data_IF_478574431110
#
_entry.id   IF_478574431110
#
_cell.length_a   1.000
_cell.length_b   1.000
_cell.length_c   1.000
_cell.angle_alpha   90.00
_cell.angle_beta   90.00
_cell.angle_gamma   90.00
#
_symmetry.space_group_name_H-M   'P 1'
#
loop_
_entity.id
_entity.type
_entity.pdbx_description
1 polymer ?
#
# COMPACT_ATOMS: atom_id res chain seq x y z
N UNK A 1 169.98 -55.70 45.12
CA UNK A 1 168.87 -55.36 44.29
C UNK A 1 167.80 -54.91 44.91
N UNK A 2 167.56 -53.71 45.08
CA UNK A 2 166.42 -53.09 45.56
C UNK A 2 165.09 -53.13 45.33
N UNK A 3 164.66 -54.16 46.98
CA UNK A 3 163.06 -54.38 46.79
C UNK A 3 162.18 -53.39 46.91
N UNK A 4 162.44 -51.99 46.92
CA UNK A 4 161.56 -51.00 47.02
C UNK A 4 161.32 -50.61 45.41
N UNK A 5 161.90 -51.01 44.23
CA UNK A 5 161.85 -50.47 42.92
C UNK A 5 160.75 -51.61 42.09
N UNK A 6 160.57 -52.80 43.15
CA UNK A 6 159.27 -53.49 42.71
C UNK A 6 157.99 -53.06 43.00
N UNK A 7 158.11 -52.61 44.35
CA UNK A 7 156.92 -51.71 45.00
C UNK A 7 156.01 -50.25 43.80
N UNK A 8 157.10 -49.93 43.67
CA UNK A 8 156.90 -48.82 42.79
C UNK A 8 156.04 -48.82 41.51
N UNK A 9 156.62 -50.11 40.91
CA UNK A 9 156.52 -50.23 39.46
C UNK A 9 155.29 -50.95 39.59
N UNK A 10 155.01 -51.41 40.58
CA UNK A 10 153.34 -52.48 41.09
C UNK A 10 152.16 -51.42 41.28
N UNK A 11 152.72 -50.33 41.68
CA UNK A 11 151.68 -49.04 42.05
C UNK A 11 151.57 -48.26 40.58
N UNK A 12 152.69 -47.94 39.70
CA UNK A 12 152.47 -47.41 38.76
C UNK A 12 151.50 -48.23 37.59
N UNK A 13 152.12 -49.64 37.52
CA UNK A 13 151.13 -50.58 36.83
C UNK A 13 149.73 -50.51 37.19
N UNK A 14 149.84 -50.88 38.60
CA UNK A 14 148.27 -50.91 38.85
C UNK A 14 147.20 -49.80 38.67
N UNK A 15 147.91 -48.59 38.96
CA UNK A 15 147.23 -47.05 38.78
C UNK A 15 147.09 -47.10 36.75
N UNK A 16 147.74 -47.19 35.99
CA UNK A 16 147.75 -47.23 34.84
C UNK A 16 146.88 -47.81 34.19
N UNK A 17 146.44 -49.49 34.80
CA UNK A 17 145.56 -49.93 34.41
C UNK A 17 144.24 -49.46 35.02
N UNK A 18 143.91 -49.27 36.04
CA UNK A 18 143.05 -48.33 36.43
C UNK A 18 142.16 -47.03 35.99
N UNK A 19 143.45 -46.37 35.26
CA UNK A 19 143.69 -45.30 34.24
C UNK A 19 142.68 -45.83 32.60
N UNK A 20 143.48 -47.31 32.43
CA UNK A 20 142.60 -47.78 31.02
C UNK A 20 141.26 -47.99 31.24
N UNK A 21 140.98 -48.62 32.18
CA UNK A 21 139.76 -49.20 32.44
C UNK A 21 138.68 -48.24 32.52
N UNK A 22 138.83 -46.73 33.73
CA UNK A 22 137.98 -45.63 33.62
C UNK A 22 138.25 -45.07 31.90
N UNK A 23 139.49 -45.09 31.09
CA UNK A 23 139.11 -44.49 29.96
C UNK A 23 138.28 -45.03 28.99
N UNK A 24 138.38 -46.70 29.05
CA UNK A 24 137.68 -47.40 27.93
C UNK A 24 136.07 -47.09 28.43
N UNK A 25 135.70 -47.52 29.97
CA UNK A 25 134.67 -47.86 30.67
C UNK A 25 134.00 -46.52 30.02
N UNK A 26 134.24 -45.11 30.06
CA UNK A 26 133.64 -43.56 30.40
C UNK A 26 133.86 -43.20 28.45
N UNK A 27 134.96 -43.77 27.49
CA UNK A 27 134.48 -43.83 26.02
C UNK A 27 133.67 -44.01 25.40
N UNK A 28 133.42 -45.58 25.87
CA UNK A 28 132.31 -46.66 25.43
C UNK A 28 130.89 -45.86 25.53
N UNK A 29 130.68 -45.40 26.80
CA UNK A 29 129.03 -44.94 27.74
C UNK A 29 129.06 -43.13 26.94
N UNK A 30 130.11 -42.22 26.37
CA UNK A 30 129.93 -41.25 26.29
C UNK A 30 129.52 -41.00 24.80
N UNK A 31 129.62 -42.66 24.03
CA UNK A 31 129.75 -42.51 22.14
C UNK A 31 128.06 -42.73 21.71
N UNK A 32 127.74 -43.13 22.71
CA UNK A 32 125.69 -43.60 22.33
C UNK A 32 124.81 -42.74 23.78
N UNK A 33 124.72 -42.00 24.71
CA UNK A 33 123.27 -41.69 24.77
C UNK A 33 122.92 -40.70 24.66
N UNK A 34 123.49 -39.26 23.65
CA UNK A 34 123.21 -38.04 22.99
C UNK A 34 121.68 -37.99 22.59
N UNK A 35 122.15 -38.68 21.41
CA UNK A 35 121.44 -39.27 19.46
C UNK A 35 120.17 -39.30 20.07
N UNK A 36 119.80 -40.66 20.76
CA UNK A 36 118.78 -41.28 21.67
C UNK A 36 117.77 -40.06 22.57
N UNK A 37 118.59 -39.63 22.92
CA UNK A 37 117.89 -38.65 23.64
C UNK A 37 117.67 -37.35 22.76
N UNK A 38 118.22 -36.95 21.43
CA UNK A 38 117.63 -35.93 20.70
C UNK A 38 116.34 -36.53 19.59
N UNK A 39 116.30 -37.80 19.83
CA UNK A 39 115.48 -37.89 18.34
C UNK A 39 114.09 -38.33 19.30
N UNK A 40 114.25 -38.76 20.60
CA UNK A 40 113.21 -38.91 21.57
C UNK A 40 112.40 -37.62 21.73
N UNK A 41 112.89 -36.68 22.06
CA UNK A 41 112.62 -35.39 22.06
C UNK A 41 112.50 -34.35 21.06
N UNK A 42 112.40 -34.86 19.41
CA UNK A 42 112.59 -34.37 18.05
C UNK A 42 110.81 -35.10 18.10
N UNK A 43 110.89 -36.23 18.76
CA UNK A 43 109.56 -37.55 18.45
C UNK A 43 108.08 -36.52 19.38
N UNK A 44 109.00 -36.09 20.46
CA UNK A 44 107.93 -35.79 21.69
C UNK A 44 107.52 -34.36 21.75
N UNK A 45 108.34 -33.60 20.69
CA UNK A 45 107.77 -32.68 19.67
C UNK A 45 106.76 -32.29 18.78
N UNK A 46 107.08 -33.71 17.87
CA UNK A 46 106.17 -33.62 16.76
C UNK A 46 104.71 -34.13 17.71
N UNK A 47 104.83 -35.08 18.61
CA UNK A 47 103.79 -35.75 19.29
C UNK A 47 103.28 -34.42 19.97
N UNK A 48 103.48 -33.50 20.63
CA UNK A 48 102.94 -32.25 21.18
C UNK A 48 102.51 -31.11 19.97
N UNK A 49 103.01 -31.22 18.87
CA UNK A 49 102.57 -30.35 17.70
C UNK A 49 101.21 -30.58 17.52
N UNK A 50 101.26 -32.38 16.74
CA UNK A 50 99.97 -33.48 16.55
C UNK A 50 98.69 -32.75 17.82
N UNK A 51 99.54 -33.35 18.86
CA UNK A 51 98.23 -33.14 20.12
C UNK A 51 97.42 -31.53 20.33
N UNK A 52 98.21 -30.56 20.00
CA UNK A 52 97.96 -28.92 19.90
C UNK A 52 97.02 -29.16 18.20
N UNK A 53 97.15 -29.57 17.20
CA UNK A 53 96.47 -29.64 16.34
C UNK A 53 95.29 -30.60 16.29
N UNK A 54 95.41 -31.38 17.20
CA UNK A 54 94.09 -32.03 17.18
C UNK A 54 93.02 -31.41 18.54
N UNK A 55 93.98 -30.82 19.35
CA UNK A 55 93.24 -30.09 20.21
C UNK A 55 92.23 -28.91 19.31
N UNK A 56 93.20 -28.05 18.53
CA UNK A 56 92.44 -27.26 17.63
C UNK A 56 91.82 -28.09 16.64
N UNK A 57 91.74 -29.18 16.05
CA UNK A 57 91.05 -29.06 15.31
C UNK A 57 89.27 -30.21 16.24
N UNK A 58 89.49 -30.49 17.42
CA UNK A 58 88.01 -30.74 18.54
C UNK A 58 87.98 -28.95 18.64
N UNK A 59 88.42 -27.88 18.87
CA UNK A 59 87.99 -26.97 19.67
C UNK A 59 86.94 -26.31 17.72
N UNK A 60 87.44 -26.69 17.09
CA UNK A 60 87.19 -25.86 15.81
C UNK A 60 85.78 -26.67 15.69
N UNK A 61 85.68 -28.17 15.63
CA UNK A 61 84.18 -28.95 15.98
C UNK A 61 83.41 -28.73 16.39
N UNK A 62 83.82 -28.34 18.10
CA UNK A 62 83.05 -28.09 19.37
C UNK A 62 81.99 -26.40 18.60
N UNK A 63 82.68 -25.35 18.48
CA UNK A 63 82.27 -23.98 17.51
C UNK A 63 81.58 -24.32 16.47
N UNK A 64 81.45 -25.74 15.46
CA UNK A 64 80.55 -26.05 14.48
C UNK A 64 79.21 -26.64 14.97
N UNK A 65 79.23 -27.55 16.30
CA UNK A 65 78.22 -28.33 16.45
C UNK A 65 77.75 -27.06 17.06
N UNK A 66 77.96 -26.06 17.67
CA UNK A 66 77.64 -24.92 18.68
C UNK A 66 76.61 -24.18 17.62
N UNK A 67 77.39 -23.98 16.64
CA UNK A 67 76.74 -23.53 15.76
C UNK A 67 75.46 -24.17 14.96
N UNK A 68 75.69 -25.24 14.61
CA UNK A 68 74.29 -25.79 13.99
C UNK A 68 73.80 -26.63 15.04
N UNK A 69 73.56 -26.45 15.76
CA UNK A 69 72.84 -26.25 17.29
C UNK A 69 71.91 -24.91 17.26
N UNK A 70 72.10 -24.23 17.35
CA UNK A 70 71.95 -22.74 17.17
C UNK A 70 70.92 -22.73 16.02
N UNK A 71 71.40 -23.04 14.76
CA UNK A 71 70.61 -23.10 13.57
C UNK A 71 69.75 -23.75 13.61
N UNK A 72 69.54 -24.98 14.29
CA UNK A 72 68.42 -26.00 14.40
C UNK A 72 67.54 -25.93 15.34
N UNK A 73 67.41 -24.89 16.75
CA UNK A 73 66.76 -24.34 17.61
C UNK A 73 66.64 -23.21 16.58
N UNK A 74 66.90 -22.50 15.96
CA UNK A 74 65.98 -21.59 15.04
C UNK A 74 65.20 -22.08 14.04
N UNK A 75 65.86 -23.17 13.61
CA UNK A 75 64.79 -23.65 12.21
C UNK A 75 63.42 -24.44 13.67
N UNK A 76 64.12 -24.86 14.28
CA UNK A 76 62.69 -25.43 15.28
C UNK A 76 61.47 -23.90 15.66
N UNK A 77 62.20 -23.03 15.98
CA UNK A 77 61.73 -22.27 16.37
C UNK A 77 60.44 -21.64 15.18
N UNK A 78 61.18 -21.42 14.05
CA UNK A 78 60.27 -20.58 12.66
C UNK A 78 59.21 -22.33 12.59
N UNK A 79 59.56 -23.41 12.71
CA UNK A 79 58.37 -24.42 12.40
C UNK A 79 57.27 -24.11 13.19
N UNK A 80 57.67 -24.21 14.61
CA UNK A 80 56.52 -23.63 15.81
C UNK A 80 55.81 -22.69 15.31
N UNK A 81 56.28 -21.15 14.68
CA UNK A 81 55.34 -20.20 14.07
C UNK A 81 54.73 -20.61 12.96
N UNK A 82 55.01 -21.10 12.12
CA UNK A 82 54.60 -21.43 10.71
C UNK A 82 53.42 -22.21 11.41
N UNK A 83 53.47 -23.29 12.07
CA UNK A 83 52.75 -23.98 12.99
C UNK A 83 51.33 -23.85 13.44
N UNK A 84 51.46 -22.46 13.85
CA UNK A 84 50.14 -21.93 14.95
C UNK A 84 50.19 -20.80 13.87
N UNK A 85 50.22 -20.00 12.52
CA UNK A 85 49.93 -19.41 11.60
C UNK A 85 49.00 -20.19 10.46
N UNK A 86 49.65 -21.54 10.24
CA UNK A 86 48.62 -22.61 9.97
C UNK A 86 47.64 -22.88 10.54
N UNK A 87 47.62 -23.31 12.10
CA UNK A 87 46.53 -23.00 13.11
C UNK A 87 45.26 -21.97 13.01
N UNK A 88 45.80 -21.25 12.87
CA UNK A 88 45.17 -19.42 12.58
C UNK A 88 44.59 -19.43 11.38
N UNK A 89 44.80 -19.96 10.21
CA UNK A 89 44.50 -19.70 8.84
C UNK A 89 43.50 -20.76 8.50
N UNK A 90 43.30 -22.27 9.20
CA UNK A 90 42.50 -22.68 9.56
C UNK A 90 41.31 -22.81 10.04
N UNK A 91 41.43 -21.77 10.95
CA UNK A 91 40.07 -21.08 12.35
C UNK A 91 39.52 -20.42 11.37
N UNK A 92 40.29 -19.86 10.73
CA UNK A 92 39.73 -18.62 9.38
C UNK A 92 39.08 -19.07 8.67
N UNK A 93 39.86 -20.11 7.92
CA UNK A 93 38.78 -21.06 6.78
C UNK A 93 37.98 -21.68 7.59
N UNK A 94 37.65 -21.83 8.10
CA UNK A 94 35.90 -22.22 8.78
C UNK A 94 35.08 -21.62 9.36
N UNK A 95 35.79 -20.37 9.71
CA UNK A 95 34.85 -19.11 9.73
C UNK A 95 34.43 -18.61 8.91
N UNK A 96 34.96 -18.73 7.29
CA UNK A 96 34.15 -18.44 6.53
C UNK A 96 33.58 -19.31 5.61
N UNK A 97 33.90 -20.46 5.80
CA UNK A 97 33.30 -21.26 5.44
C UNK A 97 31.59 -21.49 6.39
N UNK A 98 31.46 -21.44 7.16
CA UNK A 98 30.15 -21.21 8.01
C UNK A 98 29.75 -19.54 7.34
N UNK A 99 30.12 -18.83 7.33
CA UNK A 99 29.62 -17.66 7.05
C UNK A 99 29.28 -17.82 5.45
N UNK A 100 29.80 -18.78 4.39
CA UNK A 100 29.52 -19.35 3.29
C UNK A 100 28.14 -19.85 3.09
N UNK A 101 28.54 -21.27 4.53
CA UNK A 101 26.77 -22.25 4.75
C UNK A 101 25.61 -21.11 4.94
N UNK A 102 26.03 -20.02 5.37
CA UNK A 102 24.80 -18.74 6.39
C UNK A 102 24.24 -18.03 4.88
N UNK A 103 25.10 -17.40 4.21
CA UNK A 103 24.57 -17.05 3.31
C UNK A 103 24.15 -17.78 2.10
N UNK A 104 24.36 -19.41 1.91
CA UNK A 104 23.66 -20.24 1.05
C UNK A 104 22.37 -20.69 1.57
N UNK A 105 22.48 -20.64 2.72
CA UNK A 105 21.02 -21.13 3.69
C UNK A 105 19.61 -19.39 3.38
N UNK A 106 20.35 -18.56 3.63
CA UNK A 106 19.51 -17.07 3.64
C UNK A 106 19.33 -17.52 1.60
N UNK A 107 20.31 -17.57 1.23
CA UNK A 107 19.62 -17.51 -0.52
C UNK A 107 18.60 -18.69 -0.50
N UNK A 108 18.59 -19.83 0.09
CA UNK A 108 17.45 -21.10 -0.22
C UNK A 108 16.27 -20.81 0.57
N UNK A 109 16.29 -20.01 1.52
CA UNK A 109 15.00 -18.88 1.95
C UNK A 109 14.51 -18.38 1.27
N UNK A 110 15.51 -17.48 0.75
CA UNK A 110 14.43 -15.87 -0.55
C UNK A 110 14.57 -16.78 -1.48
N UNK A 111 15.07 -17.61 -1.87
CA UNK A 111 14.38 -18.63 -3.33
C UNK A 111 12.82 -19.56 -3.02
N UNK A 112 12.90 -19.82 -2.21
CA UNK A 112 11.56 -20.52 -1.22
C UNK A 112 10.28 -19.47 -1.20
N UNK A 113 10.92 -18.13 -0.34
CA UNK A 113 9.81 -17.00 -0.50
C UNK A 113 9.58 -16.67 -1.84
N UNK A 114 10.47 -16.24 -2.54
CA UNK A 114 10.15 -16.05 -3.77
C UNK A 114 9.16 -17.15 -4.52
N UNK A 115 9.17 -17.96 -4.41
CA UNK A 115 8.25 -19.36 -5.33
C UNK A 115 6.78 -19.50 -4.64
N UNK A 116 6.55 -18.79 -3.49
CA UNK A 116 5.20 -18.66 -2.56
C UNK A 116 4.79 -17.43 -2.97
N UNK A 117 5.66 -16.84 -3.19
CA UNK A 117 4.93 -15.29 -3.34
C UNK A 117 4.60 -15.51 -5.22
N UNK A 118 5.36 -16.09 -6.03
CA UNK A 118 4.53 -16.36 -7.10
C UNK A 118 3.36 -17.17 -7.39
N UNK A 119 3.36 -18.30 -6.60
CA UNK A 119 2.25 -18.92 -6.45
C UNK A 119 0.95 -18.27 -5.80
N UNK A 120 1.22 -17.55 -4.91
CA UNK A 120 0.03 -16.91 -4.39
C UNK A 120 -0.27 -15.55 -5.66
N UNK A 121 0.63 -14.89 -6.03
CA UNK A 121 0.06 -14.04 -7.36
C UNK A 121 -0.89 -14.98 -8.38
N UNK A 122 -0.08 -16.08 -8.36
CA UNK A 122 -0.44 -16.98 -9.56
C UNK A 122 -2.38 -17.40 -9.06
N UNK A 123 -2.53 -17.78 -7.65
CA UNK A 123 -3.95 -17.80 -7.00
C UNK A 123 -4.67 -16.62 -6.91
N UNK A 124 -3.97 -15.35 -6.76
CA UNK A 124 -4.94 -14.09 -7.13
C UNK A 124 -5.15 -13.70 -7.93
N UNK A 125 -4.56 -13.79 -9.19
CA UNK A 125 -4.76 -13.48 -10.38
C UNK A 125 -6.34 -14.76 -10.64
N UNK A 126 -5.95 -16.03 -10.52
CA UNK A 126 -7.13 -17.22 -10.88
C UNK A 126 -8.57 -16.47 -10.07
N UNK A 127 -8.82 -15.76 -8.82
CA UNK A 127 -9.34 -15.39 -8.18
C UNK A 127 -10.63 -14.13 -8.98
N UNK A 128 -9.16 -13.73 -9.57
CA UNK A 128 -9.64 -11.88 -10.10
C UNK A 128 -10.42 -12.00 -11.29
N UNK A 129 -9.89 -13.58 -11.80
CA UNK A 129 -10.47 -13.91 -13.19
C UNK A 129 -12.31 -14.53 -12.99
N UNK A 130 -12.64 -15.24 -11.33
CA UNK A 130 -13.39 -15.73 -11.19
C UNK A 130 -14.31 -14.75 -10.89
N UNK A 131 -14.01 -13.41 -9.93
CA UNK A 131 -14.49 -12.59 -9.44
C UNK A 131 -14.64 -12.03 -10.51
N UNK A 132 -14.12 -11.29 -11.68
CA UNK A 132 -14.97 -10.79 -12.94
C UNK A 132 -15.71 -11.61 -13.97
N UNK A 133 -15.53 -13.22 -13.63
CA UNK A 133 -16.65 -13.87 -14.37
C UNK A 133 -18.04 -13.50 -13.77
N UNK A 134 -18.34 -13.47 -11.94
CA UNK A 134 -19.34 -13.16 -11.15
C UNK A 134 -19.71 -11.94 -11.26
N UNK A 135 -18.99 -10.97 -11.66
CA UNK A 135 -19.81 -9.71 -12.02
C UNK A 135 -20.06 -9.62 -13.39
N UNK A 136 -19.52 -10.54 -14.52
CA UNK A 136 -20.00 -10.05 -15.70
C UNK A 136 -21.18 -11.00 -15.69
N UNK A 137 -21.58 -11.91 -15.49
CA UNK A 137 -22.60 -12.97 -15.25
C UNK A 137 -24.55 -12.01 -14.78
N UNK A 138 -24.22 -10.95 -13.60
CA UNK A 138 -25.25 -10.66 -12.87
C UNK A 138 -25.25 -9.39 -13.96
N UNK A 139 -24.45 -8.44 -14.47
CA UNK A 139 -24.52 -7.69 -15.73
C UNK A 139 -25.12 -8.19 -16.82
N UNK A 140 -25.40 -9.20 -17.86
CA UNK A 140 -25.86 -10.04 -18.46
C UNK A 140 -27.00 -10.33 -18.27
N UNK A 141 -27.09 -10.75 -17.05
CA UNK A 141 -28.89 -11.43 -16.34
C UNK A 141 -29.15 -9.64 -16.67
N UNK A 142 -28.80 -8.92 -15.50
CA UNK A 142 -29.56 -7.84 -15.35
C UNK A 142 -30.01 -6.82 -16.69
N UNK A 143 -28.73 -6.77 -17.84
CA UNK A 143 -29.17 -6.46 -18.97
C UNK A 143 -30.29 -6.99 -19.91
N UNK A 144 -30.25 -8.20 -19.45
CA UNK A 144 -31.54 -9.30 -20.84
C UNK A 144 -32.53 -8.70 -19.99
N UNK A 145 -32.80 -8.59 -18.01
CA UNK A 145 -34.03 -8.41 -17.74
C UNK A 145 -34.22 -6.97 -18.29
N UNK A 146 -33.59 -5.69 -18.36
CA UNK A 146 -33.27 -4.57 -18.29
C UNK A 146 -34.26 -4.21 -19.75
N UNK A 147 -33.44 -5.33 -20.62
CA UNK A 147 -33.87 -5.48 -22.94
C UNK A 147 -35.58 -5.28 -22.12
N UNK A 148 -35.90 -6.63 -21.65
CA UNK A 148 -37.04 -7.18 -21.40
C UNK A 148 -37.90 -6.23 -21.13
N UNK A 149 -37.79 -5.75 -19.83
CA UNK A 149 -38.45 -4.46 -19.18
C UNK A 149 -38.83 -3.58 -19.69
N UNK A 150 -37.78 -2.91 -20.94
CA UNK A 150 -37.94 -2.13 -21.48
C UNK A 150 -38.49 -2.18 -22.94
N UNK A 151 -38.63 -3.58 -23.29
CA UNK A 151 -39.78 -4.16 -24.64
C UNK A 151 -40.72 -3.94 -24.38
N UNK A 152 -41.29 -4.40 -22.99
CA UNK A 152 -42.60 -4.75 -22.47
C UNK A 152 -42.91 -2.97 -21.78
N UNK A 153 -42.42 -2.24 -21.57
CA UNK A 153 -42.86 -0.76 -21.68
C UNK A 153 -42.97 -0.27 -22.80
N UNK A 154 -42.28 -0.27 -24.05
CA UNK A 154 -42.57 -0.01 -25.17
C UNK A 154 -43.68 -0.28 -25.50
N UNK A 155 -43.91 -1.85 -25.64
CA UNK A 155 -45.13 -2.15 -25.92
C UNK A 155 -46.98 -1.50 -25.01
N UNK A 156 -46.49 -1.11 -23.69
CA UNK A 156 -47.37 -0.87 -23.38
C UNK A 156 -47.50 0.81 -23.17
N UNK A 157 -46.68 1.47 -23.82
CA UNK A 157 -46.56 2.68 -24.07
C UNK A 157 -47.36 3.01 -25.97
N UNK A 158 -47.24 1.72 -26.51
CA UNK A 158 -48.04 1.47 -28.03
C UNK A 158 -49.58 1.37 -27.37
N UNK A 159 -49.83 0.61 -26.69
CA UNK A 159 -50.87 0.30 -26.56
C UNK A 159 -52.22 1.43 -26.03
N UNK A 160 -51.16 2.39 -24.83
CA UNK A 160 -51.46 3.46 -24.38
C UNK A 160 -51.51 4.93 -25.60
N UNK A 161 -50.75 4.55 -26.23
CA UNK A 161 -51.32 6.00 -27.00
C UNK A 161 -52.29 5.22 -27.92
N UNK A 162 -52.47 3.91 -28.79
CA UNK A 162 -53.97 3.71 -29.66
C UNK A 162 -55.02 3.65 -28.14
N UNK A 163 -54.83 3.45 -26.94
CA UNK A 163 -55.97 3.56 -26.01
C UNK A 163 -56.71 5.14 -25.87
N UNK A 164 -55.08 6.20 -25.70
CA UNK A 164 -55.49 7.40 -25.91
C UNK A 164 -56.15 8.05 -26.90
N UNK A 165 -55.74 7.14 -28.43
CA UNK A 165 -55.83 8.11 -29.25
C UNK A 165 -58.00 7.59 -29.78
N UNK A 166 -58.22 6.24 -29.23
CA UNK A 166 -59.78 6.16 -28.71
C UNK A 166 -60.51 6.50 -28.04
N UNK A 167 -60.27 6.94 -26.76
CA UNK A 167 -60.56 7.94 -25.76
C UNK A 167 -60.19 9.14 -26.42
N UNK A 168 -59.46 9.75 -27.12
CA UNK A 168 -59.94 11.01 -28.18
C UNK A 168 -60.55 11.11 -28.72
N UNK A 169 -60.78 9.72 -29.83
CA UNK A 169 -61.64 9.81 -30.79
C UNK A 169 -63.42 9.79 -30.41
N UNK A 170 -63.35 8.94 -28.69
CA UNK A 170 -64.47 8.75 -27.95
C UNK A 170 -65.21 10.04 -27.62
N UNK A 171 -64.02 10.75 -26.96
CA UNK A 171 -64.13 12.66 -26.48
C UNK A 171 -64.14 13.20 -27.76
N UNK A 172 -63.80 13.13 -28.95
CA UNK A 172 -64.21 14.03 -29.67
C UNK A 172 -66.01 13.66 -30.46
N UNK A 173 -66.17 12.70 -30.05
CA UNK A 173 -67.46 12.07 -30.74
C UNK A 173 -68.33 12.49 -29.61
N UNK A 174 -67.90 12.79 -27.97
CA UNK A 174 -68.77 13.17 -26.50
C UNK A 174 -68.54 14.62 -26.95
N UNK A 175 -67.76 15.12 -27.49
CA UNK A 175 -67.53 16.76 -27.79
C UNK A 175 -68.16 17.37 -28.44
N UNK A 176 -68.57 16.50 -29.73
CA UNK A 176 -69.62 17.11 -30.46
C UNK A 176 -71.39 17.12 -29.70
N UNK A 177 -71.25 16.77 -28.26
CA UNK A 177 -72.22 16.92 -27.67
C UNK A 177 -72.19 17.85 -26.53
N UNK A 178 -71.07 17.62 -26.20
CA UNK A 178 -70.77 18.64 -24.31
C UNK A 178 -70.34 20.08 -24.48
N UNK A 179 -71.17 20.78 -23.99
CA UNK A 179 -71.25 22.54 -23.49
C UNK A 179 -70.55 22.10 -22.15
N UNK A 180 -69.35 22.73 -22.26
CA UNK A 180 -69.07 23.29 -20.78
C UNK A 180 -67.36 22.93 -20.40
N UNK A 181 -66.97 23.50 -19.59
CA UNK A 181 -65.42 23.33 -19.12
C UNK A 181 -64.40 22.42 -18.95
N UNK A 182 -65.19 21.08 -19.29
CA UNK A 182 -64.57 20.05 -19.11
C UNK A 182 -63.57 19.66 -20.83
N UNK A 183 -63.82 20.56 -21.39
CA UNK A 183 -62.40 20.60 -22.44
C UNK A 183 -61.17 21.16 -22.29
N UNK A 184 -60.35 21.40 -21.27
CA UNK A 184 -59.20 22.09 -21.27
C UNK A 184 -58.49 21.23 -20.09
N UNK A 185 -58.74 19.60 -20.03
CA UNK A 185 -58.51 18.68 -19.15
C UNK A 185 -56.93 18.47 -19.14
N UNK A 186 -56.47 18.92 -20.33
CA UNK A 186 -55.75 18.15 -20.63
C UNK A 186 -54.13 19.08 -20.70
N UNK A 187 -54.35 20.43 -20.00
CA UNK A 187 -53.75 21.69 -19.41
C UNK A 187 -52.96 21.40 -18.01
N UNK A 188 -51.94 20.87 -17.85
CA UNK A 188 -50.78 21.21 -16.64
C UNK A 188 -50.55 22.26 -15.97
N UNK A 189 -51.52 21.91 -14.71
CA UNK A 189 -51.35 23.12 -14.01
C UNK A 189 -52.53 24.03 -13.71
N UNK A 190 -53.89 23.43 -14.81
CA UNK A 190 -55.56 23.34 -14.82
C UNK A 190 -56.04 22.72 -13.54
N UNK A 191 -56.48 23.44 -12.32
CA UNK A 191 -57.21 23.16 -11.10
C UNK A 191 -58.62 22.98 -11.60
N UNK A 192 -59.67 22.82 -10.82
CA UNK A 192 -61.26 22.64 -10.62
C UNK A 192 -61.67 24.24 -10.93
N UNK A 193 -61.09 24.97 -9.56
CA UNK A 193 -61.74 26.20 -9.41
C UNK A 193 -61.42 27.22 -10.83
N UNK A 194 -59.82 27.24 -11.27
CA UNK A 194 -59.14 27.69 -12.52
C UNK A 194 -60.09 27.71 -13.44
N UNK A 195 -60.56 26.33 -13.98
CA UNK A 195 -60.74 25.56 -15.10
C UNK A 195 -62.86 26.15 -15.16
N UNK A 196 -63.48 26.13 -13.99
CA UNK A 196 -64.41 27.14 -13.49
C UNK A 196 -64.60 28.66 -13.78
N UNK A 197 -63.08 29.23 -13.53
CA UNK A 197 -63.08 30.62 -13.84
C UNK A 197 -62.62 30.94 -15.14
N UNK A 198 -62.20 30.02 -15.96
CA UNK A 198 -61.93 30.31 -17.35
C UNK A 198 -63.37 29.62 -17.99
N UNK A 199 -64.44 28.87 -17.46
CA UNK A 199 -65.56 28.50 -18.24
C UNK A 199 -66.70 30.04 -17.64
N UNK A 200 -66.29 30.43 -16.96
CA UNK A 200 -67.28 32.03 -16.24
C UNK A 200 -66.60 32.83 -17.68
N UNK A 201 -65.70 33.06 -17.91
CA UNK A 201 -65.17 33.56 -18.90
C UNK A 201 -65.10 33.41 -20.42
N UNK A 202 -65.88 32.25 -20.54
CA UNK A 202 -65.87 32.06 -22.07
C UNK A 202 -65.51 31.28 -22.66
N UNK A 203 -64.24 30.58 -22.16
CA UNK A 203 -62.99 29.68 -22.59
C UNK A 203 -63.72 28.42 -21.75
N UNK A 204 -63.87 27.33 -23.43
CA UNK A 204 -64.44 25.96 -22.95
C UNK A 204 -62.99 25.67 -23.68
N UNK A 205 -62.53 25.65 -24.89
CA UNK A 205 -61.70 25.02 -25.95
C UNK A 205 -59.91 25.68 -25.79
N UNK A 206 -59.04 24.64 -26.41
CA UNK A 206 -57.72 24.72 -26.63
C UNK A 206 -57.64 26.07 -27.59
N UNK A 207 -58.64 25.68 -28.95
CA UNK A 207 -58.19 27.29 -29.17
C UNK A 207 -58.32 28.34 -28.85
N UNK A 208 -59.57 28.38 -27.79
CA UNK A 208 -59.86 29.77 -27.31
C UNK A 208 -58.82 30.37 -25.78
N UNK A 209 -58.69 29.05 -25.43
CA UNK A 209 -57.25 29.42 -24.43
C UNK A 209 -55.83 29.44 -25.09
N UNK A 210 -55.87 28.96 -26.20
CA UNK A 210 -54.34 29.33 -26.57
C UNK A 210 -54.56 31.08 -27.31
N UNK A 211 -55.68 31.64 -27.68
CA UNK A 211 -56.09 32.59 -28.24
C UNK A 211 -55.95 33.57 -26.97
N UNK A 212 -56.63 33.34 -26.12
CA UNK A 212 -56.91 34.64 -24.94
C UNK A 212 -55.75 35.26 -24.29
N UNK A 213 -56.56 36.67 -24.29
CA UNK A 213 -55.56 37.53 -23.32
C UNK A 213 -55.13 37.29 -22.06
N UNK A 214 -54.38 37.87 -21.06
CA UNK A 214 -54.01 38.10 -20.12
C UNK A 214 -55.43 38.10 -18.93
N UNK A 215 -55.70 39.38 -19.26
CA UNK A 215 -57.18 39.70 -18.52
C UNK A 215 -58.26 39.00 -18.89
N UNK A 216 -58.28 37.75 -19.70
CA UNK A 216 -59.49 37.06 -19.83
C UNK A 216 -59.08 35.83 -19.07
N UNK A 217 -57.49 35.19 -18.74
CA UNK A 217 -57.00 33.65 -17.56
C UNK A 217 -56.76 34.24 -16.29
N UNK A 218 -56.14 35.64 -16.08
CA UNK A 218 -55.53 35.79 -14.86
C UNK A 218 -56.46 35.74 -13.83
N UNK A 219 -57.68 35.85 -13.52
CA UNK A 219 -58.46 35.56 -12.34
C UNK A 219 -57.63 34.07 -12.33
N UNK A 220 -58.04 32.99 -13.25
CA UNK A 220 -57.81 31.89 -13.01
C UNK A 220 -56.67 31.49 -13.02
N UNK A 221 -55.38 32.08 -13.55
CA UNK A 221 -53.88 31.76 -12.67
C UNK A 221 -53.74 32.37 -11.40
N UNK A 222 -54.52 33.17 -11.56
CA UNK A 222 -53.80 34.03 -9.76
C UNK A 222 -54.70 32.70 -9.07
N UNK A 223 -55.86 31.74 -9.19
CA UNK A 223 -56.41 31.02 -8.25
C UNK A 223 -55.16 29.35 -8.31
N UNK A 224 -54.16 29.71 -9.94
CA UNK A 224 -53.49 28.47 -9.43
C UNK A 224 -52.76 28.39 -8.56
N UNK A 225 -52.12 29.74 -9.22
CA UNK A 225 -50.69 30.11 -8.50
C UNK A 225 -50.42 29.95 -6.80
N UNK A 226 -51.67 29.80 -6.23
CA UNK A 226 -51.73 29.35 -4.70
C UNK A 226 -51.46 27.75 -4.70
N UNK A 227 -51.26 26.81 -5.47
CA UNK A 227 -51.24 25.51 -5.63
C UNK A 227 -49.47 25.40 -6.03
N UNK A 228 -48.68 26.25 -6.67
CA UNK A 228 -47.35 26.55 -7.68
C UNK A 228 -47.07 27.59 -6.91
N UNK A 229 -46.19 27.52 -5.63
CA UNK A 229 -45.33 28.30 -4.91
C UNK A 229 -44.32 28.84 -5.90
N UNK A 230 -43.75 29.69 -6.33
CA UNK A 230 -42.45 30.10 -6.86
C UNK A 230 -43.11 30.56 -8.50
N UNK A 231 -44.37 29.92 -8.84
CA UNK A 231 -45.09 30.59 -10.10
C UNK A 231 -45.88 31.90 -10.03
N UNK A 232 -45.83 33.23 -10.57
CA UNK A 232 -46.61 33.97 -10.55
C UNK A 232 -47.91 33.60 -11.48
N UNK A 233 -48.85 34.26 -11.84
CA UNK A 233 -49.93 34.38 -12.29
C UNK A 233 -49.54 34.29 -14.14
N UNK A 234 -48.71 35.37 -14.13
CA UNK A 234 -48.47 35.48 -15.33
C UNK A 234 -47.35 34.34 -16.27
N UNK A 235 -46.63 33.65 -15.30
CA UNK A 235 -45.36 32.21 -15.13
C UNK A 235 -46.63 31.30 -15.74
N UNK A 236 -47.79 31.28 -15.22
CA UNK A 236 -49.02 30.04 -15.33
C UNK A 236 -49.52 30.19 -16.54
N UNK A 237 -49.85 31.71 -17.05
CA UNK A 237 -50.41 32.08 -18.23
C UNK A 237 -49.87 31.87 -19.20
N UNK A 238 -48.73 32.33 -19.35
CA UNK A 238 -47.83 31.95 -20.76
C UNK A 238 -47.96 29.97 -20.54
N UNK A 239 -47.62 29.42 -19.42
CA UNK A 239 -47.58 27.76 -20.15
C UNK A 239 -49.06 27.49 -20.34
N UNK A 240 -50.01 27.76 -19.44
CA UNK A 240 -51.29 27.52 -20.45
C UNK A 240 -51.66 28.08 -21.62
N UNK A 241 -51.02 29.25 -21.91
CA UNK A 241 -51.03 29.60 -23.20
C UNK A 241 -50.56 28.27 -24.42
N UNK A 242 -49.31 27.91 -23.91
CA UNK A 242 -49.02 27.33 -24.79
C UNK A 242 -48.96 25.96 -24.73
N UNK A 243 -49.35 25.42 -24.03
CA UNK A 243 -49.71 23.91 -23.49
C UNK A 243 -51.44 23.74 -24.74
N UNK A 244 -52.28 25.20 -24.38
CA UNK A 244 -53.41 24.69 -25.12
C UNK A 244 -53.12 25.08 -26.92
N UNK A 245 -52.24 25.97 -26.79
CA UNK A 245 -51.36 25.78 -28.77
C UNK A 245 -51.45 24.40 -29.05
N UNK A 246 -50.56 23.78 -28.45
CA UNK A 246 -49.74 21.96 -28.67
C UNK A 246 -51.52 21.56 -28.49
N UNK A 247 -52.19 21.52 -27.84
CA UNK A 247 -53.38 20.81 -27.89
C UNK A 247 -54.30 21.52 -29.22
N UNK A 248 -54.36 22.93 -29.05
CA UNK A 248 -55.19 22.97 -30.54
C UNK A 248 -54.32 22.64 -31.70
N UNK A 249 -53.54 22.68 -31.59
CA UNK A 249 -53.02 21.81 -32.91
C UNK A 249 -52.72 20.76 -33.22
N UNK A 250 -53.67 19.72 -31.97
CA UNK A 250 -53.41 17.95 -32.07
C UNK A 250 -51.86 17.48 -32.00
N UNK A 251 -51.14 18.85 -31.63
CA UNK A 251 -49.69 18.21 -31.13
C UNK A 251 -49.56 17.36 -30.03
N UNK A 252 -49.67 16.79 -29.68
CA UNK A 252 -50.08 15.79 -28.05
C UNK A 252 -48.73 15.43 -28.11
N UNK A 253 -47.46 15.20 -28.54
CA UNK A 253 -46.47 14.95 -29.10
C UNK A 253 -45.61 16.08 -28.55
N UNK A 254 -45.70 17.43 -28.84
CA UNK A 254 -44.80 18.95 -28.98
C UNK A 254 -45.93 19.02 -27.55
N UNK A 255 -46.72 18.34 -26.69
CA UNK A 255 -47.64 18.94 -25.66
C UNK A 255 -46.96 18.06 -24.45
N UNK A 256 -46.74 16.97 -24.70
CA UNK A 256 -46.04 15.53 -23.53
C UNK A 256 -45.16 16.34 -23.53
N UNK A 257 -44.05 16.94 -24.44
CA UNK A 257 -42.09 17.11 -24.27
C UNK A 257 -42.54 18.23 -23.70
N UNK A 258 -43.10 19.28 -24.01
CA UNK A 258 -43.47 20.41 -23.09
C UNK A 258 -43.44 20.54 -21.99
N UNK A 259 -44.47 19.26 -21.34
CA UNK A 259 -45.15 18.92 -19.90
C UNK A 259 -43.95 18.24 -19.71
N UNK A 260 -43.24 17.55 -19.92
CA UNK A 260 -42.23 16.75 -19.61
C UNK A 260 -40.75 17.84 -19.04
N UNK A 261 -40.74 19.01 -19.81
CA UNK A 261 -39.77 19.96 -19.37
C UNK A 261 -39.98 20.61 -17.63
N UNK A 262 -41.21 20.05 -17.27
CA UNK A 262 -41.36 20.51 -16.29
C UNK A 262 -41.60 19.40 -15.09
N UNK A 263 -41.04 18.11 -15.39
CA UNK A 263 -40.87 16.91 -14.48
C UNK A 263 -40.09 17.00 -13.62
N UNK A 264 -41.69 16.95 -12.54
CA UNK A 264 -41.14 16.77 -10.78
C UNK A 264 -39.69 16.12 -10.90
N UNK A 265 -38.97 15.44 -11.27
CA UNK A 265 -37.56 14.86 -11.17
C UNK A 265 -36.93 15.64 -11.71
N UNK A 266 -36.74 16.70 -12.48
CA UNK A 266 -35.98 17.77 -12.95
C UNK A 266 -36.06 18.88 -12.13
N UNK A 267 -37.02 19.29 -11.45
CA UNK A 267 -37.26 20.21 -9.70
C UNK A 267 -36.55 19.72 -8.82
N UNK A 268 -36.29 18.40 -8.80
CA UNK A 268 -35.84 17.84 -7.39
C UNK A 268 -34.39 18.78 -7.02
N UNK A 269 -34.85 18.83 -5.79
CA UNK A 269 -34.01 19.59 -4.33
C UNK A 269 -33.49 18.74 -3.72
N UNK A 270 -32.01 19.17 -3.38
CA UNK A 270 -31.29 18.81 -2.50
C UNK A 270 -31.84 18.49 -0.83
N UNK A 271 -32.76 17.64 -0.73
CA UNK A 271 -33.42 17.63 0.59
C UNK A 271 -32.29 17.42 1.70
N UNK A 272 -31.52 16.57 1.64
CA UNK A 272 -30.29 16.32 2.17
C UNK A 272 -29.16 17.41 3.00
N UNK A 273 -29.52 18.49 2.37
CA UNK A 273 -29.01 19.95 2.66
C UNK A 273 -29.65 20.60 3.84
N UNK A 274 -30.86 19.59 4.19
CA UNK A 274 -31.70 20.38 5.24
C UNK A 274 -31.10 19.52 6.46
N UNK A 275 -30.52 19.57 7.66
CA UNK A 275 -30.10 18.95 8.83
C UNK A 275 -31.06 18.33 9.72
N UNK A 276 -30.52 17.01 9.65
CA UNK A 276 -31.68 15.78 10.17
C UNK A 276 -32.08 14.96 8.69
N UNK A 277 -32.34 15.45 7.57
CA UNK A 277 -32.80 14.72 6.83
C UNK A 277 -31.71 13.95 5.74
N UNK A 278 -31.09 12.37 5.84
CA UNK A 278 -30.62 11.81 5.49
C UNK A 278 -31.22 11.55 4.04
N UNK A 279 -30.38 10.60 3.73
CA UNK A 279 -30.71 9.62 2.29
C UNK A 279 -32.15 8.83 2.25
N UNK A 280 -32.58 8.29 3.18
CA UNK A 280 -33.19 7.34 3.62
C UNK A 280 -34.63 8.08 3.65
N UNK A 281 -34.54 9.28 4.84
CA UNK A 281 -35.69 10.92 4.74
C UNK A 281 -35.78 11.22 3.38
N UNK A 282 -35.08 11.50 3.09
CA UNK A 282 -35.28 11.94 1.85
C UNK A 282 -35.80 10.93 0.25
N UNK A 283 -36.20 10.33 0.42
CA UNK A 283 -36.35 8.89 -0.31
C UNK A 283 -37.58 8.79 0.22
N UNK A 284 -38.17 8.51 1.40
CA UNK A 284 -39.36 8.68 1.83
C UNK A 284 -40.34 9.83 1.46
N UNK A 285 -39.75 10.55 1.48
CA UNK A 285 -40.49 12.25 1.03
C UNK A 285 -40.97 12.12 -0.22
N UNK A 286 -39.64 11.54 -0.98
CA UNK A 286 -39.49 11.59 -2.72
C UNK A 286 -41.14 10.85 -2.63
N UNK A 287 -40.90 9.27 -2.41
CA UNK A 287 -42.06 8.30 -2.61
C UNK A 287 -43.80 8.81 -1.99
N UNK A 288 -43.09 10.42 -1.62
CA UNK A 288 -44.84 10.46 -1.24
C UNK A 288 -45.20 11.95 -1.83
N UNK A 289 -44.22 12.50 -2.93
CA UNK A 289 -44.20 13.44 -3.80
C UNK A 289 -43.56 14.71 -3.25
N UNK A 290 -42.70 14.64 -2.13
CA UNK A 290 -42.34 15.69 -1.49
C UNK A 290 -41.29 15.76 -2.19
N UNK A 291 -40.42 16.84 -3.06
CA UNK A 291 -39.24 16.76 -4.00
C UNK A 291 -38.65 18.34 -3.91
N UNK A 292 -39.11 19.31 -3.27
CA UNK A 292 -39.09 21.02 -2.80
C UNK A 292 -38.64 20.87 -1.76
N UNK A 293 -37.50 22.06 -1.17
CA UNK A 293 -37.42 22.76 0.37
C UNK A 293 -38.96 23.58 0.19
N UNK A 294 -39.59 24.67 -0.88
CA UNK A 294 -40.86 24.94 -1.02
C UNK A 294 -41.94 23.88 -0.45
N UNK A 295 -42.16 22.69 -0.42
CA UNK A 295 -43.07 21.74 -0.16
C UNK A 295 -42.97 21.89 1.27
N UNK A 296 -41.76 21.22 1.84
CA UNK A 296 -41.75 20.89 3.07
C UNK A 296 -41.44 22.29 4.04
N UNK A 297 -41.67 23.26 3.27
CA UNK A 297 -41.73 24.58 3.81
C UNK A 297 -43.31 24.81 4.29
N UNK A 298 -44.14 24.36 3.41
CA UNK A 298 -45.41 24.74 3.54
C UNK A 298 -46.20 23.50 4.34
N UNK A 299 -45.41 22.03 4.30
CA UNK A 299 -46.08 21.16 4.90
C UNK A 299 -45.90 21.55 6.29
N UNK A 300 -46.90 21.06 7.06
CA UNK A 300 -47.26 21.12 9.00
C UNK A 300 -46.47 20.30 9.66
N UNK A 301 -45.28 20.45 10.64
CA UNK A 301 -43.96 19.31 10.68
C UNK A 301 -44.91 17.92 11.30
N UNK A 302 -46.31 18.17 11.40
CA UNK A 302 -46.97 16.91 12.20
C UNK A 302 -47.55 15.52 10.90
N UNK A 303 -47.29 16.40 9.59
CA UNK A 303 -47.56 15.96 8.32
C UNK A 303 -45.92 15.14 8.33
N UNK A 304 -45.43 15.74 8.34
CA UNK A 304 -44.13 14.96 7.86
C UNK A 304 -43.97 13.65 8.95
N UNK A 305 -44.29 13.79 10.07
CA UNK A 305 -43.59 12.87 11.05
C UNK A 305 -45.05 11.78 10.47
N UNK A 306 -46.24 12.20 10.35
CA UNK A 306 -46.81 10.68 9.52
C UNK A 306 -46.49 9.89 8.73
N UNK A 307 -46.45 10.64 7.52
CA UNK A 307 -45.37 10.13 6.40
C UNK A 307 -44.00 9.04 6.88
N UNK A 308 -43.24 9.51 7.72
CA UNK A 308 -41.94 9.04 7.97
C UNK A 308 -42.64 7.85 8.78
N UNK A 309 -43.25 7.92 9.72
CA UNK A 309 -44.02 6.32 10.93
C UNK A 309 -44.72 5.55 10.00
N UNK A 310 -45.56 6.16 8.78
CA UNK A 310 -45.68 4.90 8.18
C UNK A 310 -44.56 4.21 7.55
N UNK A 311 -43.73 4.84 6.90
CA UNK A 311 -42.40 4.81 6.05
C UNK A 311 -42.00 3.50 7.12
N UNK A 312 -41.98 3.02 8.10
CA UNK A 312 -41.49 2.32 9.10
C UNK A 312 -40.73 2.63 10.42
N UNK A 313 -40.73 1.42 10.98
CA UNK A 313 -40.09 1.66 12.61
C UNK A 313 -38.95 2.31 12.86
N UNK A 314 -38.05 1.93 11.98
CA UNK A 314 -36.78 2.42 12.07
C UNK A 314 -36.70 4.08 11.72
N UNK A 315 -38.01 5.18 11.70
CA UNK A 315 -38.01 6.41 11.54
C UNK A 315 -38.87 7.01 12.69
N UNK A 316 -39.23 5.88 13.90
CA UNK A 316 -39.82 6.40 14.92
C UNK A 316 -39.33 7.02 16.17
N UNK A 317 -38.09 6.70 16.23
CA UNK A 317 -37.37 6.46 17.77
C UNK A 317 -36.70 7.99 17.75
N UNK A 318 -36.55 9.26 17.09
CA UNK A 318 -35.66 10.29 18.13
C UNK A 318 -36.00 11.54 17.02
N UNK A 319 -37.00 11.75 16.75
CA UNK A 319 -37.25 12.71 15.80
C UNK A 319 -39.01 14.03 15.62
N UNK A 320 -39.38 13.61 16.62
CA UNK A 320 -40.86 14.51 16.52
C UNK A 320 -40.31 15.99 16.45
N UNK A 321 -39.55 16.39 17.57
CA UNK A 321 -39.18 17.79 17.54
C UNK A 321 -37.98 18.41 16.34
N UNK A 322 -37.57 17.44 15.98
CA UNK A 322 -36.49 17.52 14.80
C UNK A 322 -37.10 17.97 13.71
N UNK A 323 -38.71 17.22 13.13
CA UNK A 323 -39.25 17.43 12.27
C UNK A 323 -40.14 18.88 12.14
N UNK A 324 -40.51 19.50 13.91
CA UNK A 324 -40.68 20.71 13.86
C UNK A 324 -39.43 22.14 13.14
N UNK A 325 -38.33 21.45 13.21
CA UNK A 325 -37.14 22.47 12.83
C UNK A 325 -37.09 22.31 10.85
N UNK A 326 -37.52 21.29 10.30
CA UNK A 326 -37.69 21.05 9.06
C UNK A 326 -38.25 21.89 8.01
N UNK A 327 -39.44 22.69 8.35
CA UNK A 327 -40.41 23.58 7.89
C UNK A 327 -38.95 24.79 7.64
N UNK A 328 -39.19 25.46 8.84
CA UNK A 328 -38.09 26.61 9.03
C UNK A 328 -36.66 26.48 8.29
N UNK A 329 -36.13 25.01 8.78
CA UNK A 329 -34.78 25.06 7.61
C UNK A 329 -34.93 25.15 6.04
N UNK A 330 -36.45 24.48 5.54
CA UNK A 330 -36.61 24.41 4.15
C UNK A 330 -37.10 26.06 4.02
N UNK A 331 -37.60 26.57 4.47
CA UNK A 331 -38.40 28.28 4.27
C UNK A 331 -36.76 29.06 3.93
N UNK A 332 -35.74 28.83 4.70
CA UNK A 332 -34.62 29.46 4.48
C UNK A 332 -33.88 28.61 3.64
N UNK A 333 -33.27 27.45 3.05
CA UNK A 333 -33.24 26.96 1.86
C UNK A 333 -33.73 27.34 0.42
N UNK A 334 -35.23 27.22 0.57
CA UNK A 334 -36.29 27.95 -0.31
C UNK A 334 -35.91 29.34 -1.01
N UNK A 335 -35.36 30.14 0.11
CA UNK A 335 -34.84 31.16 -0.27
C UNK A 335 -33.42 31.65 -0.74
N UNK A 336 -32.33 30.23 -0.51
CA UNK A 336 -31.51 30.54 -0.54
C UNK A 336 -30.61 30.98 0.41
N UNK A 337 -30.77 31.20 1.39
CA UNK A 337 -30.29 31.83 2.46
C UNK A 337 -29.57 30.54 3.56
N UNK A 338 -28.37 30.30 3.02
CA UNK A 338 -27.22 29.16 3.55
C UNK A 338 -26.72 29.19 4.66
N UNK A 339 -26.62 30.99 4.99
CA UNK A 339 -25.64 31.28 6.03
C UNK A 339 -26.54 31.59 6.89
N UNK A 340 -27.98 32.34 7.22
CA UNK A 340 -28.97 31.65 8.00
C UNK A 340 -30.06 30.30 8.29
N UNK A 341 -29.45 29.51 7.14
CA UNK A 341 -29.75 27.84 7.83
C UNK A 341 -28.41 27.36 8.41
N UNK A 342 -27.51 27.99 8.10
CA UNK A 342 -25.98 27.22 9.11
C UNK A 342 -26.40 27.80 10.06
N UNK A 343 -27.00 28.91 10.37
CA UNK A 343 -26.99 29.58 11.73
C UNK A 343 -28.12 28.83 12.65
N UNK A 344 -28.81 28.81 11.92
CA UNK A 344 -30.39 28.40 12.78
C UNK A 344 -30.03 26.56 12.75
N UNK A 345 -28.75 25.81 11.98
CA UNK A 345 -28.70 24.67 12.69
C UNK A 345 -27.80 24.87 13.60
N UNK A 346 -26.52 25.61 14.22
CA UNK A 346 -25.75 25.87 14.89
C UNK A 346 -26.77 25.91 16.17
N UNK A 347 -27.97 27.06 16.38
CA UNK A 347 -28.63 27.31 17.74
C UNK A 347 -29.67 25.82 18.05
N UNK A 348 -29.63 24.76 17.35
CA UNK A 348 -29.76 23.32 17.10
C UNK A 348 -29.00 22.86 18.66
N UNK A 349 -29.82 22.98 19.77
CA UNK A 349 -29.24 22.26 20.90
C UNK A 349 -29.60 20.67 21.02
N UNK A 350 -28.62 20.22 20.70
CA UNK A 350 -28.99 18.85 20.63
C UNK A 350 -29.35 17.57 21.61
N UNK A 351 -29.01 18.44 22.84
CA UNK A 351 -29.58 17.63 24.19
C UNK A 351 -30.81 17.71 24.22
N UNK A 352 -31.42 18.73 23.89
CA UNK A 352 -33.05 18.91 23.72
C UNK A 352 -34.02 17.87 22.94
N UNK A 353 -33.07 17.49 22.20
CA UNK A 353 -33.89 16.65 20.57
C UNK A 353 -33.68 14.97 20.69
N UNK A 354 -33.13 14.71 21.56
CA UNK A 354 -32.67 13.35 22.16
C UNK A 354 -33.45 12.59 23.17
N UNK A 355 -34.21 13.52 23.92
CA UNK A 355 -35.14 13.17 25.12
C UNK A 355 -36.63 13.63 24.55
#
# INVERSE_FOLDING_TARGET
MNSWIALVIGLILGWGIELLIDFFYWRKRRLCPDDDVQVTQVELNKMKTANANLTQSLTSQDARIASLNAELEESKAAVATLQDEHSGRLNELEATGAKLNKCQENGGQLAAQLDELKQTLSARDARIKDLEGQLASPTAGAASTNAKAEAEIASLKEQLAICNASLMEMHANLSSGATGASGLSMIWGLNGAASEKLADNGIYTYNQLAAASPDQVGGATDLAARYYPGLDGAGIYDSWVAQAQYAAAGDWNGLSDYQSRFDPQSMKEDLKKLWGIGPKVEEVLNEHGIYLYAQIASIPAYRITQILRAAGSRFRMSAEKLHETWPQQARLADRGDWDGLAQATADLDWSQLHD
#
